data_IF_180560109922
#
_entry.id   IF_180560109922
#
_cell.length_a   1.000
_cell.length_b   1.000
_cell.length_c   1.000
_cell.angle_alpha   90.00
_cell.angle_beta   90.00
_cell.angle_gamma   90.00
#
_symmetry.space_group_name_H-M   'P 1'
#
loop_
_entity.id
_entity.type
_entity.pdbx_description
1 polymer ?
#
# COMPACT_ATOMS: atom_id res chain seq x y z
N UNK A 1 -28.99 -10.93 -29.13
CA UNK A 1 -27.95 -11.02 -28.07
C UNK A 1 -28.16 -10.95 -26.97
N UNK A 2 -28.09 -11.51 -26.01
CA UNK A 2 -27.77 -10.78 -24.63
C UNK A 2 -26.61 -9.98 -24.35
N UNK A 3 -26.96 -8.70 -23.75
CA UNK A 3 -26.04 -7.76 -23.30
C UNK A 3 -24.80 -8.26 -22.59
N UNK A 4 -23.75 -7.29 -22.61
CA UNK A 4 -22.51 -7.63 -21.59
C UNK A 4 -23.07 -6.59 -20.40
N UNK A 5 -22.58 -7.66 -18.66
CA UNK A 5 -23.04 -6.34 -18.03
C UNK A 5 -21.80 -5.27 -17.84
N UNK A 6 -20.72 -5.71 -18.15
CA UNK A 6 -19.48 -4.89 -17.30
C UNK A 6 -18.45 -5.21 -18.85
N UNK A 7 -17.60 -3.86 -19.38
CA UNK A 7 -17.00 -3.79 -20.41
C UNK A 7 -15.56 -3.50 -19.88
N UNK A 8 -14.68 -4.14 -20.52
CA UNK A 8 -13.07 -3.82 -19.75
C UNK A 8 -12.28 -3.28 -20.66
N UNK A 9 -12.04 -2.21 -20.84
CA UNK A 9 -10.76 -1.64 -21.58
C UNK A 9 -9.51 -1.31 -21.49
N UNK A 10 -8.57 -2.08 -21.81
CA UNK A 10 -7.15 -2.14 -21.85
C UNK A 10 -7.02 -3.81 -21.53
N UNK A 11 -6.84 -4.94 -22.02
CA UNK A 11 -6.33 -6.33 -21.70
C UNK A 11 -5.09 -6.61 -21.36
N UNK A 12 -4.17 -6.26 -20.81
CA UNK A 12 -2.96 -6.32 -20.22
C UNK A 12 -3.16 -7.53 -19.22
N UNK A 13 -2.26 -7.85 -18.65
CA UNK A 13 -2.12 -8.73 -17.64
C UNK A 13 -3.42 -8.68 -16.47
N UNK A 14 -3.49 -7.55 -16.22
CA UNK A 14 -4.24 -7.28 -15.00
C UNK A 14 -5.55 -7.02 -15.70
N UNK A 15 -6.20 -6.48 -16.54
CA UNK A 15 -7.41 -6.24 -16.95
C UNK A 15 -8.02 -7.57 -17.25
N UNK A 16 -6.93 -8.84 -18.39
CA UNK A 16 -7.57 -10.03 -18.68
C UNK A 16 -8.41 -10.93 -17.24
N UNK A 17 -7.23 -10.87 -16.21
CA UNK A 17 -7.12 -11.53 -14.96
C UNK A 17 -8.88 -10.91 -14.38
N UNK A 18 -9.41 -9.40 -14.34
CA UNK A 18 -10.32 -9.32 -13.39
C UNK A 18 -11.64 -9.45 -14.65
N UNK A 19 -11.11 -9.72 -15.81
CA UNK A 19 -12.43 -9.61 -16.84
C UNK A 19 -12.62 -11.57 -16.58
N UNK A 20 -11.58 -12.16 -16.11
CA UNK A 20 -12.15 -13.50 -16.19
C UNK A 20 -12.74 -13.77 -14.61
N UNK A 21 -12.19 -12.85 -13.49
CA UNK A 21 -13.19 -12.80 -11.96
C UNK A 21 -13.72 -13.07 -12.14
N UNK A 22 -14.59 -11.48 -13.10
CA UNK A 22 -15.92 -11.08 -13.40
C UNK A 22 -16.86 -12.20 -13.77
N UNK A 23 -16.03 -12.83 -14.94
CA UNK A 23 -16.78 -14.18 -15.58
C UNK A 23 -17.14 -15.57 -14.54
N UNK A 24 -16.03 -15.50 -14.11
CA UNK A 24 -16.04 -16.54 -12.66
C UNK A 24 -17.09 -16.30 -11.74
N UNK A 25 -17.60 -15.56 -11.70
CA UNK A 25 -18.46 -14.41 -10.93
C UNK A 25 -20.23 -14.44 -11.09
N UNK A 26 -20.23 -15.31 -12.62
CA UNK A 26 -21.47 -15.06 -13.29
C UNK A 26 -21.99 -13.80 -14.12
N UNK A 27 -20.73 -12.86 -14.06
CA UNK A 27 -21.19 -12.12 -15.09
C UNK A 27 -20.58 -12.38 -16.71
N UNK A 28 -21.29 -11.30 -17.51
CA UNK A 28 -20.84 -11.06 -18.89
C UNK A 28 -20.38 -10.13 -18.91
N UNK A 29 -19.09 -10.31 -19.77
CA UNK A 29 -17.75 -9.00 -19.67
C UNK A 29 -17.52 -8.89 -21.01
N UNK A 30 -17.70 -7.70 -21.77
CA UNK A 30 -17.01 -7.20 -22.87
C UNK A 30 -15.79 -7.01 -22.72
N UNK A 31 -14.27 -7.52 -23.78
CA UNK A 31 -13.29 -6.89 -23.50
C UNK A 31 -12.98 -6.18 -24.75
N UNK A 32 -11.78 -4.80 -24.70
CA UNK A 32 -11.27 -4.07 -25.31
C UNK A 32 -10.13 -3.72 -25.72
N UNK A 33 -9.28 -3.97 -26.72
CA UNK A 33 -7.99 -3.04 -26.64
C UNK A 33 -7.89 -2.70 -27.51
N UNK A 34 -6.32 -1.64 -27.87
CA UNK A 34 -6.09 -0.90 -28.64
C UNK A 34 -5.05 -2.35 -29.76
N UNK A 35 -4.74 -3.32 -28.55
CA UNK A 35 -3.96 -4.04 -29.45
C UNK A 35 -4.21 -5.67 -29.64
N UNK A 36 -4.97 -5.54 -30.96
CA UNK A 36 -5.22 -6.81 -31.29
C UNK A 36 -4.97 -8.19 -30.99
N UNK A 37 -3.76 -8.39 -31.02
CA UNK A 37 -3.13 -9.54 -30.16
C UNK A 37 -3.77 -9.63 -28.75
N UNK A 38 -3.82 -9.06 -28.12
CA UNK A 38 -4.43 -9.06 -26.58
C UNK A 38 -5.93 -9.37 -26.54
N UNK A 39 -6.60 -8.60 -27.84
CA UNK A 39 -8.06 -8.77 -28.15
C UNK A 39 -8.16 -10.47 -28.78
N UNK A 40 -7.14 -11.16 -29.60
CA UNK A 40 -7.38 -11.90 -29.86
C UNK A 40 -6.84 -13.28 -29.15
N UNK A 41 -6.06 -12.83 -28.42
CA UNK A 41 -5.73 -13.67 -26.77
C UNK A 41 -6.91 -13.76 -25.81
N UNK A 42 -7.61 -13.01 -25.59
CA UNK A 42 -8.91 -12.57 -24.89
C UNK A 42 -10.24 -13.55 -25.46
N UNK A 43 -9.81 -13.79 -26.87
CA UNK A 43 -11.05 -14.43 -27.78
C UNK A 43 -11.02 -15.62 -27.56
N UNK A 44 -9.64 -16.27 -27.10
CA UNK A 44 -9.39 -17.97 -26.98
C UNK A 44 -9.87 -18.12 -26.11
N UNK A 45 -9.99 -17.17 -25.15
CA UNK A 45 -10.84 -17.83 -23.42
C UNK A 45 -12.43 -17.48 -23.78
N UNK A 46 -13.00 -16.35 -24.55
CA UNK A 46 -14.22 -16.32 -24.88
C UNK A 46 -14.84 -17.74 -25.70
N UNK A 47 -14.09 -18.39 -26.04
CA UNK A 47 -14.59 -19.72 -26.82
C UNK A 47 -15.64 -20.77 -25.90
N UNK A 48 -15.49 -20.61 -24.53
CA UNK A 48 -15.71 -21.57 -23.51
C UNK A 48 -16.65 -20.81 -22.28
N UNK A 49 -16.54 -19.10 -21.73
CA UNK A 49 -16.54 -18.51 -21.22
C UNK A 49 -17.53 -17.17 -21.71
N UNK A 50 -18.43 -16.56 -20.47
CA UNK A 50 -18.89 -15.62 -20.68
C UNK A 50 -18.50 -14.22 -21.25
N UNK A 51 -17.45 -14.32 -22.28
CA UNK A 51 -16.91 -13.23 -22.26
C UNK A 51 -17.14 -12.65 -24.23
N UNK A 52 -16.83 -11.32 -24.40
CA UNK A 52 -16.89 -10.86 -24.99
C UNK A 52 -15.78 -10.36 -26.03
N UNK A 53 -15.13 -10.43 -27.15
CA UNK A 53 -13.57 -9.64 -27.66
C UNK A 53 -14.54 -9.07 -28.60
N UNK A 54 -14.39 -7.87 -28.40
CA UNK A 54 -14.10 -6.59 -29.75
C UNK A 54 -13.08 -6.14 -30.39
N UNK A 55 -13.28 -6.27 -31.31
CA UNK A 55 -12.42 -5.39 -31.92
C UNK A 55 -12.11 -3.95 -32.21
N UNK A 56 -13.40 -3.25 -32.29
CA UNK A 56 -13.64 -1.92 -32.36
C UNK A 56 -14.23 -1.47 -31.19
N UNK A 57 -14.07 -0.18 -30.75
CA UNK A 57 -14.97 0.64 -29.91
C UNK A 57 -16.38 0.42 -30.15
N UNK A 58 -16.55 1.49 -30.80
CA UNK A 58 -18.16 0.59 -31.47
C UNK A 58 -18.85 -0.44 -30.70
N UNK A 59 -18.01 -1.77 -31.64
CA UNK A 59 -18.72 -2.84 -30.79
C UNK A 59 -19.00 -3.20 -30.00
N UNK A 60 -17.30 -2.93 -29.21
CA UNK A 60 -17.64 -2.94 -27.36
C UNK A 60 -19.04 -1.97 -26.82
N UNK A 61 -18.90 -0.96 -27.36
CA UNK A 61 -20.25 -0.08 -26.67
C UNK A 61 -21.05 -0.35 -27.16
N UNK A 62 -21.65 -0.91 -27.82
CA UNK A 62 -22.53 -1.44 -28.67
C UNK A 62 -23.09 -2.71 -28.05
N UNK A 63 -22.07 -3.76 -27.29
CA UNK A 63 -22.53 -4.81 -26.61
C UNK A 63 -22.99 -4.77 -25.30
N UNK A 64 -22.35 -3.47 -24.59
CA UNK A 64 -22.90 -3.09 -23.40
C UNK A 64 -24.44 -2.47 -22.85
N UNK A 65 -24.65 -3.26 -21.68
CA UNK A 65 -26.01 -2.96 -20.99
C UNK A 65 -25.90 -1.22 -20.56
N UNK A 66 -27.12 -0.81 -19.97
CA UNK A 66 -27.09 0.84 -20.13
C UNK A 66 -27.69 0.76 -18.35
N UNK A 67 -26.99 1.45 -17.93
CA UNK A 67 -26.17 2.24 -18.21
C UNK A 67 -24.44 1.79 -18.30
N UNK A 68 -24.25 2.01 -18.85
CA UNK A 68 -22.91 1.44 -19.16
C UNK A 68 -21.79 1.49 -18.03
N UNK A 69 -21.12 0.03 -17.70
CA UNK A 69 -20.35 0.41 -16.50
C UNK A 69 -18.53 -0.34 -17.12
N UNK A 70 -18.05 0.65 -17.26
CA UNK A 70 -16.73 0.67 -18.28
C UNK A 70 -15.80 0.43 -17.24
N UNK A 71 -14.50 0.02 -17.28
CA UNK A 71 -13.20 -0.09 -16.38
C UNK A 71 -12.06 -0.29 -17.59
N UNK A 72 -11.27 0.62 -17.21
CA UNK A 72 -9.87 1.13 -17.60
C UNK A 72 -9.01 0.79 -16.95
N UNK A 73 -8.12 -0.39 -17.42
CA UNK A 73 -7.36 -1.17 -16.95
C UNK A 73 -6.23 -0.76 -18.33
N UNK A 74 -6.12 0.78 -18.26
CA UNK A 74 -4.77 1.00 -18.92
C UNK A 74 -3.84 1.59 -18.50
N UNK A 75 -2.32 2.13 -18.72
CA UNK A 75 -1.19 2.08 -18.31
C UNK A 75 -1.44 3.67 -17.86
N UNK A 76 -1.14 4.16 -16.15
CA UNK A 76 -1.03 5.54 -15.35
C UNK A 76 -1.29 6.80 -16.35
N UNK A 77 -1.47 8.30 -16.00
CA UNK A 77 -0.91 8.87 -16.61
C UNK A 77 -1.82 9.15 -17.92
N UNK A 78 -0.88 9.99 -19.03
CA UNK A 78 -1.79 10.01 -20.36
C UNK A 78 -2.63 9.21 -20.84
N UNK A 79 -2.51 7.62 -20.75
CA UNK A 79 -3.04 6.60 -21.60
C UNK A 79 -4.33 6.17 -20.95
N UNK A 80 -4.73 6.85 -19.83
CA UNK A 80 -5.90 7.20 -19.53
C UNK A 80 -6.69 8.39 -19.72
N UNK A 81 -5.88 9.23 -19.87
CA UNK A 81 -6.54 10.38 -20.12
C UNK A 81 -6.78 10.14 -21.82
N UNK A 82 -6.58 10.01 -22.59
CA UNK A 82 -6.61 9.35 -23.78
C UNK A 82 -7.07 8.07 -24.39
N UNK A 83 -7.75 7.22 -23.86
CA UNK A 83 -9.11 6.90 -23.36
C UNK A 83 -10.57 7.23 -22.98
N UNK A 84 -10.29 7.71 -21.87
CA UNK A 84 -11.46 9.14 -21.50
C UNK A 84 -11.93 9.55 -22.97
N UNK A 85 -11.05 9.99 -23.59
CA UNK A 85 -11.19 11.26 -24.69
C UNK A 85 -11.75 10.96 -25.26
N UNK A 86 -11.34 9.03 -26.05
CA UNK A 86 -11.85 8.27 -27.44
C UNK A 86 -13.29 8.27 -26.82
N UNK A 87 -13.92 7.70 -25.70
CA UNK A 87 -15.10 7.52 -25.47
C UNK A 87 -15.85 7.92 -24.86
N UNK A 88 -15.53 9.46 -24.36
CA UNK A 88 -16.22 10.17 -24.00
C UNK A 88 -17.55 10.72 -24.56
N UNK A 89 -16.67 11.36 -26.07
CA UNK A 89 -18.00 11.46 -27.63
C UNK A 89 -19.41 10.49 -27.60
N UNK A 90 -18.91 9.05 -27.36
CA UNK A 90 -19.75 8.05 -27.39
C UNK A 90 -20.72 7.76 -26.07
N UNK A 91 -20.83 8.47 -24.84
CA UNK A 91 -21.23 8.05 -23.83
C UNK A 91 -22.57 8.84 -23.65
N UNK A 92 -23.30 7.92 -22.95
CA UNK A 92 -24.67 9.25 -22.85
C UNK A 92 -24.87 9.20 -21.29
N UNK A 93 -25.50 10.21 -20.36
CA UNK A 93 -25.60 10.71 -19.32
C UNK A 93 -26.28 9.55 -18.50
N UNK A 94 -25.47 9.40 -16.84
CA UNK A 94 -25.03 8.04 -16.66
C UNK A 94 -24.78 7.34 -16.97
N UNK A 95 -23.90 6.88 -18.11
CA UNK A 95 -23.00 6.15 -18.06
C UNK A 95 -21.58 6.28 -17.38
N UNK A 96 -21.21 4.81 -16.71
CA UNK A 96 -19.93 4.71 -15.43
C UNK A 96 -19.04 4.59 -16.15
N UNK A 97 -17.90 5.24 -16.13
CA UNK A 97 -16.06 5.06 -16.06
C UNK A 97 -15.31 4.75 -15.04
N UNK A 98 -15.04 3.54 -15.02
CA UNK A 98 -14.27 3.19 -13.53
C UNK A 98 -12.23 3.38 -14.24
N UNK A 99 -11.44 3.73 -13.31
CA UNK A 99 -10.12 3.52 -13.46
C UNK A 99 -9.78 3.05 -12.68
N UNK A 100 -9.31 1.68 -13.19
CA UNK A 100 -8.78 0.69 -12.24
C UNK A 100 -7.27 0.57 -12.01
N UNK A 101 -6.24 1.69 -12.50
CA UNK A 101 -5.41 1.65 -12.51
C UNK A 101 -4.68 2.18 -11.61
N UNK A 102 -3.50 2.46 -11.25
CA UNK A 102 -2.16 2.65 -10.35
C UNK A 102 -2.00 4.40 -10.20
N UNK A 103 -3.43 5.07 -10.56
CA UNK A 103 -3.51 6.64 -10.91
C UNK A 103 -3.14 6.90 -9.63
N UNK A 104 -2.70 8.37 -9.80
CA UNK A 104 -2.57 9.65 -8.66
C UNK A 104 -3.64 10.54 -8.46
N UNK A 105 -3.58 10.21 -7.17
CA UNK A 105 -5.31 10.78 -7.09
C UNK A 105 -5.79 12.16 -7.38
N UNK A 106 -4.47 13.06 -7.85
CA UNK A 106 -4.96 14.41 -8.23
C UNK A 106 -5.92 14.63 -9.49
N UNK A 107 -5.32 13.58 -10.34
CA UNK A 107 -5.79 12.84 -11.42
C UNK A 107 -7.35 12.28 -11.57
N UNK A 108 -7.55 11.90 -10.81
CA UNK A 108 -8.85 11.31 -10.13
C UNK A 108 -9.89 12.82 -10.07
N UNK A 109 -9.35 13.46 -9.32
CA UNK A 109 -10.06 15.14 -8.94
C UNK A 109 -10.21 15.19 -9.82
N UNK A 110 -9.25 15.59 -10.38
CA UNK A 110 -9.26 16.36 -12.02
C UNK A 110 -10.23 15.52 -12.73
N UNK A 111 -10.18 14.45 -13.30
CA UNK A 111 -11.24 13.61 -14.09
C UNK A 111 -12.70 13.65 -13.31
N UNK A 112 -12.94 13.55 -12.28
CA UNK A 112 -13.94 13.33 -11.33
C UNK A 112 -14.94 14.32 -11.92
N UNK A 113 -13.94 15.74 -11.42
CA UNK A 113 -14.98 16.98 -11.72
C UNK A 113 -15.26 17.24 -13.08
N UNK A 114 -14.10 16.85 -14.36
CA UNK A 114 -14.37 17.33 -15.80
C UNK A 114 -15.68 16.00 -16.37
N UNK A 115 -15.63 15.07 -16.01
CA UNK A 115 -16.37 13.88 -16.34
C UNK A 115 -18.03 14.10 -15.53
N UNK A 116 -18.19 14.66 -14.35
CA UNK A 116 -19.55 15.17 -13.31
C UNK A 116 -19.77 16.09 -14.60
N UNK A 117 -19.06 16.95 -14.91
CA UNK A 117 -19.82 18.10 -15.41
C UNK A 117 -20.70 17.94 -17.04
N UNK A 118 -19.81 16.76 -17.25
CA UNK A 118 -20.50 16.33 -18.72
C UNK A 118 -21.75 15.25 -18.55
N UNK A 119 -21.95 14.72 -17.00
CA UNK A 119 -22.94 14.20 -16.65
C UNK A 119 -22.42 12.29 -16.61
N UNK A 120 -21.53 12.60 -16.91
CA UNK A 120 -20.53 11.08 -16.93
C UNK A 120 -20.15 10.72 -15.42
N UNK A 121 -20.69 9.49 -14.59
CA UNK A 121 -20.10 8.64 -13.76
C UNK A 121 -18.79 8.23 -13.54
N UNK A 122 -17.92 8.99 -12.47
CA UNK A 122 -16.63 8.69 -12.26
C UNK A 122 -16.17 8.21 -11.42
N UNK A 123 -15.66 6.78 -11.22
CA UNK A 123 -15.36 6.52 -9.89
C UNK A 123 -13.49 6.46 -10.38
N UNK A 124 -13.10 6.66 -9.51
CA UNK A 124 -11.12 6.11 -9.53
C UNK A 124 -10.85 4.64 -8.18
N UNK A 125 -10.89 3.76 -8.50
CA UNK A 125 -10.82 2.73 -7.90
C UNK A 125 -9.64 1.60 -7.65
N UNK A 126 -8.72 1.77 -6.82
CA UNK A 126 -7.55 1.05 -6.22
C UNK A 126 -7.83 -0.24 -6.46
N UNK A 127 -6.79 -1.30 -7.10
CA UNK A 127 -7.11 -2.30 -7.20
C UNK A 127 -5.76 -3.39 -6.47
N UNK A 128 -5.74 -3.91 -5.74
CA UNK A 128 -4.48 -4.53 -5.17
C UNK A 128 -4.56 -5.86 -4.98
N UNK A 129 -3.73 -6.73 -5.39
CA UNK A 129 -3.16 -8.58 -5.11
C UNK A 129 -2.71 -8.59 -6.28
N UNK A 130 -2.07 -8.08 -6.97
CA UNK A 130 -1.09 -7.85 -8.34
C UNK A 130 -1.77 -9.42 -9.01
N UNK A 131 -1.28 -9.88 -9.88
CA UNK A 131 -1.95 -10.49 -10.82
C UNK A 131 -3.03 -12.21 -10.38
N UNK A 132 -2.85 -12.32 -9.52
CA UNK A 132 -3.49 -13.97 -8.79
C UNK A 132 -4.55 -13.04 -8.09
N UNK A 133 -4.36 -12.12 -7.22
CA UNK A 133 -5.53 -11.10 -6.54
C UNK A 133 -6.19 -10.76 -7.54
N UNK A 134 -5.70 -10.16 -8.52
CA UNK A 134 -6.89 -9.54 -9.97
C UNK A 134 -7.88 -10.92 -10.41
N UNK A 135 -7.11 -11.71 -10.35
CA UNK A 135 -8.03 -13.15 -10.76
C UNK A 135 -8.85 -14.09 -10.01
N UNK A 136 -8.60 -13.92 -8.84
CA UNK A 136 -9.25 -14.99 -7.23
C UNK A 136 -9.88 -13.96 -6.63
N UNK A 137 -9.35 -12.93 -6.50
CA UNK A 137 -10.01 -11.99 -5.42
C UNK A 137 -8.86 -10.67 -4.91
N UNK A 138 -9.45 -9.61 -5.86
CA UNK A 138 -8.31 -8.35 -5.43
C UNK A 138 -8.95 -7.79 -3.70
N UNK A 139 -7.86 -6.63 -2.97
CA UNK A 139 -8.92 -5.72 -2.35
C UNK A 139 -9.17 -4.69 -3.28
N UNK A 140 -10.42 -3.98 -3.51
CA UNK A 140 -10.79 -2.90 -4.25
C UNK A 140 -11.15 -1.73 -3.22
N UNK A 141 -10.90 -0.62 -4.04
CA UNK A 141 -11.11 0.89 -3.19
C UNK A 141 -11.38 2.05 -3.76
N UNK A 142 -12.83 1.42 -4.09
CA UNK A 142 -13.61 2.67 -4.98
C UNK A 142 -13.59 3.97 -4.31
N UNK A 143 -13.58 5.04 -4.76
CA UNK A 143 -13.73 6.21 -4.72
C UNK A 143 -14.43 6.96 -5.68
N UNK A 144 -15.42 7.97 -5.63
CA UNK A 144 -15.95 8.34 -6.88
C UNK A 144 -17.45 9.26 -6.44
N UNK A 145 -18.18 9.44 -7.10
CA UNK A 145 -20.01 9.80 -6.84
C UNK A 145 -21.09 8.53 -5.84
N UNK A 146 -21.41 9.24 -5.14
CA UNK A 146 -22.06 7.69 -4.86
C UNK A 146 -22.80 6.49 -5.71
N UNK A 147 -23.89 7.48 -6.78
CA UNK A 147 -24.47 6.62 -7.39
C UNK A 147 -23.54 5.59 -8.10
N UNK A 148 -22.32 5.76 -8.27
CA UNK A 148 -21.05 4.91 -9.16
C UNK A 148 -21.27 3.98 -8.27
N UNK A 149 -20.96 3.95 -6.68
CA UNK A 149 -21.00 3.06 -5.72
C UNK A 149 -21.91 2.01 -6.22
N UNK A 150 -23.25 2.10 -6.15
CA UNK A 150 -24.70 1.89 -6.07
C UNK A 150 -24.63 0.90 -7.72
N UNK A 151 -23.85 1.29 -8.80
CA UNK A 151 -23.84 0.60 -9.66
C UNK A 151 -22.58 -0.58 -9.80
N UNK A 152 -21.92 -0.82 -9.30
CA UNK A 152 -20.68 -1.21 -9.09
C UNK A 152 -20.62 -1.96 -8.12
N UNK A 153 -21.30 -1.85 -6.92
CA UNK A 153 -21.31 -2.91 -5.49
C UNK A 153 -22.03 -3.80 -5.96
N UNK A 154 -22.62 -4.69 -6.30
CA UNK A 154 -22.51 -5.93 -6.60
C UNK A 154 -21.56 -6.54 -7.60
N UNK A 155 -21.31 -6.44 -8.34
CA UNK A 155 -20.01 -7.08 -8.59
C UNK A 155 -18.61 -6.73 -8.17
N UNK A 156 -18.22 -5.93 -7.72
CA UNK A 156 -16.99 -5.04 -7.14
C UNK A 156 -17.31 -6.63 -5.51
N UNK A 157 -18.37 -6.58 -4.85
CA UNK A 157 -18.21 -7.32 -3.86
C UNK A 157 -18.16 -9.19 -4.13
N UNK A 158 -18.72 -9.43 -5.51
CA UNK A 158 -18.39 -10.64 -5.43
C UNK A 158 -17.31 -11.09 -6.20
N UNK A 159 -16.46 -10.21 -7.14
CA UNK A 159 -15.18 -10.45 -7.36
C UNK A 159 -14.02 -10.26 -6.21
N UNK A 160 -14.67 -9.20 -5.09
CA UNK A 160 -13.25 -9.04 -4.67
C UNK A 160 -13.31 -10.40 -3.19
N UNK A 161 -11.76 -10.34 -2.77
CA UNK A 161 -11.17 -11.13 -1.78
C UNK A 161 -12.14 -11.48 -0.73
N UNK A 162 -12.98 -12.86 0.12
CA UNK A 162 -13.42 -12.80 1.31
C UNK A 162 -12.83 -12.98 2.32
N UNK A 163 -12.52 -12.75 3.53
CA UNK A 163 -12.12 -13.27 4.40
C UNK A 163 -13.19 -13.81 5.99
N UNK A 164 -12.71 -14.82 6.21
CA UNK A 164 -13.64 -15.34 7.59
C UNK A 164 -14.94 -15.76 6.24
N UNK A 165 -14.68 -16.55 4.91
CA UNK A 165 -15.64 -17.28 4.43
C UNK A 165 -15.27 -18.93 4.99
N UNK A 166 -16.60 -19.62 5.17
CA UNK A 166 -16.78 -21.14 5.38
C UNK A 166 -17.47 -21.43 4.69
N UNK A 167 -16.71 -22.24 3.81
CA UNK A 167 -17.62 -23.13 2.36
C UNK A 167 -18.40 -23.56 3.25
N UNK A 168 -20.00 -23.73 2.14
CA UNK A 168 -21.59 -24.16 2.74
C UNK A 168 -22.25 -23.20 4.09
N UNK A 169 -21.42 -22.31 4.70
CA UNK A 169 -21.87 -21.71 6.00
C UNK A 169 -21.81 -20.22 5.98
N UNK A 170 -21.07 -19.85 4.99
CA UNK A 170 -20.56 -18.15 5.31
C UNK A 170 -20.16 -17.86 3.80
N UNK A 171 -20.52 -17.29 3.07
CA UNK A 171 -20.13 -16.08 1.81
C UNK A 171 -18.58 -15.14 2.49
N UNK A 172 -18.15 -15.21 3.68
CA UNK A 172 -17.33 -14.08 4.16
C UNK A 172 -17.35 -12.69 3.70
N UNK A 173 -16.72 -12.23 4.05
CA UNK A 173 -16.57 -10.44 4.27
C UNK A 173 -15.97 -9.73 2.91
N UNK A 174 -16.33 -9.46 1.82
CA UNK A 174 -16.12 -8.63 1.01
C UNK A 174 -14.86 -7.77 0.97
N UNK A 175 -13.87 -7.56 1.15
CA UNK A 175 -12.71 -6.94 0.94
C UNK A 175 -12.79 -5.55 -0.50
N UNK A 176 -13.81 -5.26 0.00
CA UNK A 176 -14.45 -3.78 -1.02
C UNK A 176 -15.03 -2.56 0.25
N UNK A 177 -15.23 -1.64 0.27
CA UNK A 177 -16.19 -0.44 0.51
C UNK A 177 -15.75 0.55 0.03
N UNK A 178 -17.27 1.29 -0.02
CA UNK A 178 -17.03 3.04 -0.71
C UNK A 178 -15.63 3.70 0.11
N UNK A 179 -14.75 4.26 -0.76
CA UNK A 179 -14.18 5.40 0.36
C UNK A 179 -13.96 6.63 0.34
N UNK A 180 -15.32 7.07 -0.37
CA UNK A 180 -15.39 7.98 -0.06
C UNK A 180 -15.54 9.44 -1.53
N UNK A 181 -16.06 10.22 -1.92
CA UNK A 181 -15.82 11.39 -2.90
C UNK A 181 -14.81 11.43 -3.98
N UNK A 182 -14.47 11.63 -4.91
CA UNK A 182 -13.34 12.07 -5.75
C UNK A 182 -12.58 11.07 -5.87
N UNK A 183 -11.21 11.59 -5.60
CA UNK A 183 -9.98 11.06 -5.61
C UNK A 183 -9.54 10.11 -4.10
N UNK A 184 -10.54 9.66 -3.50
CA UNK A 184 -10.56 8.81 -2.25
C UNK A 184 -10.24 6.94 -2.61
N UNK A 185 -10.64 7.03 -3.21
CA UNK A 185 -10.04 5.05 -3.58
C UNK A 185 -9.07 5.16 -4.18
N UNK A 186 -8.33 6.39 -5.09
CA UNK A 186 -6.66 6.04 -5.25
C UNK A 186 -5.95 6.74 -4.43
N UNK A 187 -6.53 7.44 -3.44
CA UNK A 187 -5.96 8.03 -2.22
C UNK A 187 -5.35 7.22 -1.28
N UNK A 188 -6.38 6.07 -0.67
CA UNK A 188 -6.13 4.97 0.08
C UNK A 188 -5.66 3.81 -0.60
N UNK A 189 -5.13 3.60 -1.64
CA UNK A 189 -4.45 2.85 -2.27
C UNK A 189 -2.85 3.58 -2.50
N UNK A 190 -2.86 4.62 -2.48
CA UNK A 190 -1.64 5.30 -2.36
C UNK A 190 -0.65 5.02 -1.19
N UNK A 191 -1.64 5.07 0.26
CA UNK A 191 -1.04 5.17 1.20
C UNK A 191 -1.03 3.42 1.86
N UNK A 192 -1.76 2.85 1.07
CA UNK A 192 -1.81 0.71 0.78
C UNK A 192 -0.34 1.22 0.63
N UNK A 193 0.46 1.69 -0.62
CA UNK A 193 1.19 1.42 -1.23
C UNK A 193 2.58 1.40 -0.64
N UNK A 194 2.53 2.81 0.49
CA UNK A 194 3.47 3.33 0.81
C UNK A 194 3.42 2.35 2.46
N UNK A 195 2.44 2.08 2.74
CA UNK A 195 2.25 0.84 4.11
C UNK A 195 3.16 -0.72 3.51
N UNK A 196 2.94 -1.01 2.25
CA UNK A 196 3.35 -2.18 1.43
C UNK A 196 5.23 -1.64 1.27
N UNK A 197 5.75 -0.72 0.99
CA UNK A 197 7.09 -0.30 1.12
C UNK A 197 7.59 -0.16 2.60
N UNK A 198 6.80 0.25 3.69
CA UNK A 198 7.67 0.29 4.89
C UNK A 198 7.64 -1.65 5.10
N UNK A 199 6.57 -2.26 5.25
CA UNK A 199 6.24 -3.69 5.50
C UNK A 199 7.69 -4.26 4.70
N UNK A 200 8.28 -4.50 3.65
CA UNK A 200 8.86 -5.29 2.67
C UNK A 200 10.02 -4.66 3.74
N UNK A 201 10.76 -2.96 3.46
CA UNK A 201 11.54 -2.76 4.09
C UNK A 201 12.13 -2.99 5.27
N UNK A 202 11.21 -3.26 6.55
CA UNK A 202 11.45 -3.88 8.05
C UNK A 202 11.83 -5.10 7.81
N UNK A 203 11.22 -5.66 6.57
CA UNK A 203 11.37 -7.47 6.52
C UNK A 203 13.13 -7.15 6.14
N UNK A 204 13.23 -6.98 5.30
CA UNK A 204 14.72 -6.53 4.50
C UNK A 204 15.88 -5.93 6.03
N UNK A 205 15.36 -5.07 6.82
CA UNK A 205 16.02 -5.16 7.70
C UNK A 205 16.37 -6.42 8.84
N UNK A 206 15.17 -7.27 9.01
CA UNK A 206 15.21 -8.20 9.82
C UNK A 206 15.91 -9.32 9.21
N UNK A 207 16.05 -9.42 8.12
CA UNK A 207 16.57 -10.56 7.46
C UNK A 207 17.80 -10.33 7.05
N UNK A 208 18.52 -8.99 6.90
CA UNK A 208 19.78 -8.67 6.96
C UNK A 208 20.74 -8.78 8.48
N UNK A 209 19.88 -7.75 9.37
CA UNK A 209 20.30 -7.64 10.79
C UNK A 209 20.74 -9.64 11.46
N UNK A 210 19.45 -10.75 10.66
CA UNK A 210 19.41 -11.91 11.36
C UNK A 210 21.32 -12.80 10.21
N UNK A 211 20.75 -12.54 8.63
CA UNK A 211 22.11 -12.91 7.95
C UNK A 211 23.10 -12.76 8.31
N UNK A 212 23.80 -10.95 7.74
CA UNK A 212 25.35 -10.40 8.73
C UNK A 212 25.48 -10.51 9.85
N UNK A 213 24.26 -10.24 10.68
CA UNK A 213 24.87 -10.44 11.96
C UNK A 213 24.88 -11.45 12.89
N UNK A 214 23.77 -12.52 12.60
CA UNK A 214 24.00 -13.52 13.26
C UNK A 214 24.69 -15.06 12.53
N UNK A 215 24.96 -14.82 11.06
CA UNK A 215 25.17 -15.16 10.04
C UNK A 215 24.39 -16.98 9.62
N UNK A 216 23.32 -16.76 10.04
CA UNK A 216 22.32 -17.34 9.24
C UNK A 216 22.08 -17.71 8.06
N UNK A 217 22.11 -19.04 7.93
CA UNK A 217 21.55 -19.64 6.25
C UNK A 217 20.53 -19.11 5.13
N UNK A 218 20.35 -19.16 4.73
CA UNK A 218 19.13 -19.35 3.83
C UNK A 218 18.17 -20.21 4.26
N UNK A 219 18.25 -21.36 4.67
CA UNK A 219 17.55 -22.37 5.11
C UNK A 219 17.26 -22.30 6.55
N UNK A 220 18.33 -21.68 7.64
CA UNK A 220 17.98 -20.91 8.44
C UNK A 220 16.55 -19.94 8.55
N UNK A 221 16.96 -19.06 7.65
CA UNK A 221 16.01 -18.03 7.55
C UNK A 221 14.28 -18.13 7.10
N UNK A 222 14.42 -18.89 6.21
CA UNK A 222 13.27 -19.68 5.77
C UNK A 222 12.32 -20.27 7.00
N UNK A 223 12.98 -21.08 8.20
CA UNK A 223 12.59 -21.55 9.14
C UNK A 223 12.05 -20.83 10.14
N UNK A 224 12.75 -19.75 10.29
CA UNK A 224 12.52 -18.48 11.48
C UNK A 224 11.34 -17.83 10.62
N UNK A 225 11.48 -17.19 9.74
CA UNK A 225 10.37 -16.25 8.85
C UNK A 225 9.27 -17.34 9.04
N UNK A 226 9.34 -18.54 8.33
CA UNK A 226 8.02 -20.04 8.37
C UNK A 226 7.48 -19.65 10.13
N UNK A 227 8.05 -19.62 11.12
CA UNK A 227 7.94 -19.96 12.62
C UNK A 227 7.13 -18.21 12.90
N UNK A 228 7.75 -17.09 12.04
CA UNK A 228 7.01 -16.09 12.73
C UNK A 228 5.56 -15.68 11.14
N UNK A 229 5.37 -16.40 10.92
CA UNK A 229 4.55 -16.31 9.89
C UNK A 229 3.00 -17.71 10.49
N UNK A 230 3.15 -18.43 11.67
CA UNK A 230 2.68 -18.84 12.94
C UNK A 230 2.15 -18.17 13.85
N UNK A 231 3.03 -17.10 13.59
CA UNK A 231 2.33 -16.63 15.04
C UNK A 231 1.41 -14.75 15.12
N UNK A 232 2.32 -14.06 15.88
CA UNK A 232 1.35 -12.69 15.40
C UNK A 232 1.99 -12.04 14.27
N UNK A 233 2.53 -12.30 13.41
CA UNK A 233 3.19 -11.32 12.16
C UNK A 233 2.66 -12.28 10.93
N UNK A 234 1.80 -13.27 11.42
CA UNK A 234 1.04 -13.98 9.98
C UNK A 234 0.49 -13.04 9.18
N UNK A 235 1.59 -12.85 7.93
CA UNK A 235 1.18 -12.12 6.91
C UNK A 235 1.69 -12.23 5.31
N UNK A 236 0.96 -12.22 4.19
CA UNK A 236 1.70 -12.90 2.97
C UNK A 236 3.28 -12.30 2.74
N UNK A 237 3.66 -10.74 3.77
CA UNK A 237 5.10 -10.79 3.07
C UNK A 237 5.85 -11.71 3.64
N UNK A 238 5.31 -11.63 4.95
CA UNK A 238 6.29 -13.16 5.27
C UNK A 238 6.46 -13.96 5.11
N UNK A 239 5.24 -15.03 4.87
CA UNK A 239 4.68 -16.08 3.92
C UNK A 239 5.63 -15.68 2.57
N UNK A 240 5.86 -14.76 1.94
CA UNK A 240 6.38 -15.43 0.86
C UNK A 240 7.63 -15.20 0.89
N UNK A 241 8.41 -13.99 2.08
CA UNK A 241 9.26 -14.54 2.06
C UNK A 241 10.16 -15.09 2.62
N UNK A 242 9.57 -16.19 3.65
CA UNK A 242 10.08 -18.18 3.62
C UNK A 242 10.22 -18.49 2.37
N UNK A 243 9.31 -18.72 1.65
CA UNK A 243 9.24 -18.82 0.28
C UNK A 243 10.59 -18.72 -0.84
N UNK A 244 10.80 -17.52 -0.37
CA UNK A 244 11.43 -16.67 -1.25
C UNK A 244 13.15 -17.44 -0.83
N UNK A 245 13.30 -17.91 0.41
CA UNK A 245 14.41 -18.86 0.82
C UNK A 245 14.95 -19.87 0.50
N UNK A 246 13.51 -21.01 0.39
CA UNK A 246 13.87 -22.11 -0.42
C UNK A 246 13.93 -21.82 -1.93
N UNK A 247 13.97 -21.36 -2.50
CA UNK A 247 13.96 -20.89 -4.01
C UNK A 247 15.54 -21.10 -4.63
N UNK A 248 15.85 -21.93 -5.21
CA UNK A 248 16.88 -22.28 -6.09
C UNK A 248 16.84 -22.37 -7.59
N UNK A 249 17.89 -21.78 -7.84
CA UNK A 249 18.39 -21.15 -9.55
C UNK A 249 18.40 -22.91 -10.15
N UNK A 250 17.85 -23.05 -11.08
CA UNK A 250 17.67 -24.51 -12.08
C UNK A 250 19.03 -24.66 -12.85
N UNK A 251 19.61 -23.31 -13.22
CA UNK A 251 21.10 -23.45 -13.74
C UNK A 251 22.43 -23.44 -12.99
N UNK A 252 22.28 -23.12 -11.73
CA UNK A 252 22.98 -22.53 -11.04
C UNK A 252 23.49 -23.58 -9.96
N UNK A 253 22.00 -23.84 -9.05
CA UNK A 253 22.14 -24.86 -8.38
C UNK A 253 22.00 -23.78 -7.24
N UNK A 254 22.59 -22.25 -6.95
CA UNK A 254 22.58 -21.47 -5.62
C UNK A 254 20.57 -20.93 -5.28
N UNK A 255 20.90 -20.27 -4.55
CA UNK A 255 19.50 -19.83 -4.40
C UNK A 255 19.74 -18.23 -4.77
N UNK A 256 18.21 -18.48 -5.44
CA UNK A 256 17.86 -17.57 -6.28
C UNK A 256 17.96 -15.87 -5.61
N UNK A 257 17.49 -16.13 -4.68
CA UNK A 257 17.46 -14.23 -3.51
C UNK A 257 18.93 -13.75 -3.50
N UNK A 258 19.85 -14.80 -3.81
CA UNK A 258 21.89 -14.67 -3.24
C UNK A 258 22.04 -14.26 -4.97
N UNK A 259 21.52 -14.39 -6.20
CA UNK A 259 21.57 -13.80 -7.05
C UNK A 259 20.76 -12.62 -8.21
N UNK A 260 20.05 -12.38 -7.15
CA UNK A 260 19.16 -11.25 -7.52
C UNK A 260 20.10 -9.83 -7.39
N UNK A 261 19.98 -9.14 -8.09
CA UNK A 261 21.19 -7.77 -8.13
C UNK A 261 20.47 -7.05 -6.59
N UNK A 262 20.97 -6.47 -6.11
CA UNK A 262 20.58 -5.70 -4.69
C UNK A 262 20.26 -4.07 -5.49
N UNK A 263 19.33 -3.95 -6.34
CA UNK A 263 18.64 -2.82 -7.07
C UNK A 263 17.37 -2.46 -6.79
N UNK A 264 16.96 -1.95 -6.04
CA UNK A 264 15.01 -2.54 -5.69
C UNK A 264 14.72 -0.92 -6.67
N UNK A 265 13.68 -1.56 -8.17
CA UNK A 265 13.55 -0.27 -8.79
C UNK A 265 12.26 -0.18 -7.97
N UNK A 266 11.39 1.39 -8.18
CA UNK A 266 10.47 1.50 -7.45
C UNK A 266 9.42 2.01 -9.02
N UNK A 267 8.27 1.79 -8.98
CA UNK A 267 6.87 2.61 -9.79
C UNK A 267 6.50 3.68 -9.65
N UNK A 268 7.24 4.60 -8.97
CA UNK A 268 7.21 6.11 -8.08
C UNK A 268 5.33 5.95 -7.17
N UNK A 269 5.08 5.43 -6.67
CA UNK A 269 3.89 4.94 -6.29
C UNK A 269 3.94 5.26 -4.90
N UNK A 270 5.00 4.42 -4.28
CA UNK A 270 5.43 4.79 -2.99
C UNK A 270 6.65 6.52 -2.39
N UNK A 271 6.74 6.95 -3.46
CA UNK A 271 7.05 8.55 -3.60
C UNK A 271 6.04 8.68 -3.02
N UNK A 272 4.83 8.83 -3.94
CA UNK A 272 3.49 10.11 -3.94
C UNK A 272 2.82 9.86 -2.30
N UNK A 273 3.18 8.76 -1.54
CA UNK A 273 2.73 8.59 -0.49
C UNK A 273 3.67 9.52 0.51
N UNK A 274 5.04 9.36 0.56
CA UNK A 274 5.91 10.56 1.02
C UNK A 274 5.62 12.27 0.66
N UNK A 275 5.56 11.83 -0.85
CA UNK A 275 5.67 13.76 -1.27
C UNK A 275 4.44 14.02 -0.31
N UNK A 276 2.94 13.50 -0.91
CA UNK A 276 1.74 14.18 -0.02
C UNK A 276 1.62 14.05 1.58
N UNK A 277 1.95 13.48 2.20
CA UNK A 277 2.94 13.59 3.25
C UNK A 277 3.43 14.69 3.59
N UNK A 278 4.50 15.02 3.12
CA UNK A 278 5.17 16.09 3.31
C UNK A 278 4.24 17.47 3.10
N UNK A 279 3.21 17.73 1.45
CA UNK A 279 2.76 18.52 1.32
C UNK A 279 1.32 18.83 2.43
N UNK A 280 0.56 17.64 3.15
CA UNK A 280 -0.14 17.30 4.36
C UNK A 280 0.43 17.91 5.72
N UNK A 281 1.80 18.26 5.46
CA UNK A 281 2.89 17.96 7.05
C UNK A 281 2.39 16.78 7.99
N UNK A 282 2.07 15.66 7.40
CA UNK A 282 1.93 14.19 7.93
C UNK A 282 3.59 13.31 8.39
N UNK A 283 3.37 13.49 9.62
CA UNK A 283 5.07 12.60 9.84
C UNK A 283 5.00 11.08 9.69
N UNK A 284 5.41 10.66 8.32
CA UNK A 284 5.45 9.14 7.77
C UNK A 284 6.93 8.44 8.10
N UNK A 285 7.71 8.92 8.86
CA UNK A 285 9.52 8.76 8.65
C UNK A 285 9.86 7.12 8.55
N UNK A 286 9.14 6.25 9.26
CA UNK A 286 9.06 4.57 8.78
C UNK A 286 8.96 4.32 6.89
N UNK A 287 7.75 4.60 6.54
CA UNK A 287 7.65 5.31 5.06
C UNK A 287 8.57 5.61 4.26
N UNK A 288 8.91 6.98 4.53
CA UNK A 288 10.01 7.73 3.89
C UNK A 288 11.09 6.77 4.02
N UNK A 289 11.91 6.55 5.34
CA UNK A 289 13.25 5.52 5.48
C UNK A 289 12.51 4.33 4.06
N UNK A 290 12.10 3.85 3.92
CA UNK A 290 11.67 2.71 3.26
C UNK A 290 11.79 3.39 1.62
N UNK A 291 11.38 4.54 1.58
CA UNK A 291 11.88 5.00 -0.25
C UNK A 291 12.80 5.49 -0.88
N UNK A 292 13.97 5.77 0.83
CA UNK A 292 15.00 6.38 0.50
C UNK A 292 16.01 5.23 0.41
N UNK A 293 15.73 3.38 1.24
CA UNK A 293 16.16 2.53 1.78
C UNK A 293 16.08 2.03 -0.05
N UNK A 294 15.06 1.93 -1.15
CA UNK A 294 15.65 1.54 -2.71
C UNK A 294 16.13 2.65 -3.41
N UNK A 295 16.12 3.74 -2.89
CA UNK A 295 16.95 4.44 -3.87
C UNK A 295 18.58 4.83 -3.27
N UNK A 296 18.80 4.51 -1.99
CA UNK A 296 19.79 3.82 -1.91
C UNK A 296 20.88 2.69 -2.70
N UNK A 297 19.55 1.95 -2.37
CA UNK A 297 20.39 0.68 -3.50
C UNK A 297 20.47 1.07 -4.68
N UNK A 298 19.65 1.69 -5.39
CA UNK A 298 20.41 2.06 -6.82
C UNK A 298 21.25 2.64 -7.48
N UNK A 299 22.65 3.20 -6.33
CA UNK A 299 23.12 4.04 -5.62
C UNK A 299 24.54 3.01 -6.02
N UNK A 300 24.37 1.40 -6.87
CA UNK A 300 25.09 0.22 -6.50
C UNK A 300 26.43 0.54 -7.00
N UNK A 301 26.64 1.33 -7.82
CA UNK A 301 28.13 0.89 -8.28
C UNK A 301 28.84 2.58 -7.68
N UNK A 302 27.93 3.43 -6.96
CA UNK A 302 28.95 4.56 -5.85
C UNK A 302 28.93 3.67 -4.46
N UNK A 303 27.73 3.03 -4.12
CA UNK A 303 28.09 1.74 -2.75
C UNK A 303 28.95 1.11 -3.00
N UNK A 304 29.57 0.20 -4.26
CA UNK A 304 30.55 -0.87 -4.41
C UNK A 304 31.69 0.23 -4.12
N UNK A 305 32.32 1.58 -4.63
CA UNK A 305 33.21 2.28 -4.38
C UNK A 305 33.48 2.55 -3.20
N UNK A 306 32.71 3.28 -2.99
CA UNK A 306 32.30 3.83 -1.49
C UNK A 306 33.01 2.04 -0.80
N UNK A 307 32.43 1.25 -0.52
CA UNK A 307 32.82 0.07 0.38
C UNK A 307 34.62 -0.62 0.26
N UNK A 308 35.21 0.43 -0.75
CA UNK A 308 36.45 0.26 -0.91
C UNK A 308 37.45 1.34 0.16
N UNK A 309 36.57 2.31 0.66
CA UNK A 309 37.18 3.55 0.86
C UNK A 309 36.94 3.90 2.26
N UNK A 310 35.77 3.56 2.83
CA UNK A 310 34.79 3.59 3.93
C UNK A 310 35.17 2.67 4.88
N UNK A 311 35.15 3.07 6.32
CA UNK A 311 36.07 2.07 7.10
C UNK A 311 34.39 1.74 8.27
N UNK A 312 34.16 0.92 8.68
CA UNK A 312 33.21 0.30 9.70
C UNK A 312 33.43 -0.99 10.24
N UNK A 313 32.55 -0.87 11.41
CA UNK A 313 32.69 -2.10 11.84
C UNK A 313 32.65 -3.89 11.06
N UNK A 314 32.77 -4.77 11.45
CA UNK A 314 32.87 -6.00 10.34
C UNK A 314 31.38 -6.29 11.36
N UNK A 315 30.76 -6.67 10.00
CA UNK A 315 29.09 -7.05 10.60
C UNK A 315 29.03 -8.78 11.53
N UNK A 316 28.98 -8.69 12.82
CA UNK A 316 28.58 -9.29 13.76
C UNK A 316 28.15 -8.91 14.78
N UNK A 317 26.56 -9.69 15.44
CA UNK A 317 26.55 -9.58 16.72
C UNK A 317 27.10 -10.51 17.89
N UNK A 318 27.24 -10.07 19.03
CA UNK A 318 27.62 -10.97 19.65
C UNK A 318 26.34 -11.16 20.83
N UNK A 319 26.03 -12.74 21.23
CA UNK A 319 25.66 -12.73 22.14
C UNK A 319 24.56 -14.31 21.55
N UNK A 320 23.21 -14.76 22.40
CA UNK A 320 22.70 -15.63 21.78
C UNK A 320 21.77 -15.48 20.95
N UNK A 321 22.01 -16.24 19.81
CA UNK A 321 21.14 -16.67 19.06
C UNK A 321 20.06 -16.04 18.89
N UNK A 322 18.85 -17.45 19.37
CA UNK A 322 17.84 -17.15 20.00
C UNK A 322 17.19 -16.40 20.37
N UNK A 323 18.41 -15.04 21.76
CA UNK A 323 17.26 -14.07 22.26
C UNK A 323 17.52 -13.12 21.23
N UNK A 324 18.63 -13.32 20.54
CA UNK A 324 18.54 -12.33 19.17
C UNK A 324 17.27 -12.12 18.00
N UNK A 325 16.92 -12.88 17.91
CA UNK A 325 16.44 -13.99 16.65
C UNK A 325 15.02 -13.10 17.36
N UNK A 326 14.59 -13.96 19.21
CA UNK A 326 13.40 -13.01 19.09
C UNK A 326 13.40 -11.57 19.48
N UNK A 327 14.35 -10.86 19.87
CA UNK A 327 14.60 -9.40 19.56
C UNK A 327 13.78 -8.70 18.67
N UNK A 328 14.44 -9.42 17.62
CA UNK A 328 14.26 -8.91 15.74
C UNK A 328 12.55 -8.98 15.62
N UNK A 329 12.84 -10.24 15.63
CA UNK A 329 10.64 -10.70 15.69
C UNK A 329 10.04 -9.39 16.61
N UNK A 330 10.46 -9.33 17.85
CA UNK A 330 9.41 -8.02 18.75
C UNK A 330 9.62 -7.14 17.85
N UNK A 331 10.79 -6.35 17.52
CA UNK A 331 11.11 -5.10 17.33
C UNK A 331 10.68 -4.99 15.92
N UNK A 332 10.78 -6.11 15.04
CA UNK A 332 9.98 -5.69 13.47
C UNK A 332 8.30 -6.08 13.63
N UNK A 333 7.48 -6.38 14.64
CA UNK A 333 6.20 -6.10 15.17
C UNK A 333 5.93 -4.63 15.56
N UNK A 334 6.84 -4.09 16.52
CA UNK A 334 6.81 -2.92 16.97
C UNK A 334 6.89 -2.00 15.93
N UNK A 335 7.83 -2.07 14.88
CA UNK A 335 8.48 -1.07 14.31
C UNK A 335 6.67 -0.64 12.97
N UNK A 336 6.65 -2.36 12.81
CA UNK A 336 5.32 -2.62 11.94
C UNK A 336 4.00 -1.66 12.37
N UNK A 337 3.74 -1.44 13.56
CA UNK A 337 2.79 -0.52 14.51
C UNK A 337 3.05 0.74 14.39
N UNK A 338 4.24 0.99 14.59
CA UNK A 338 4.62 2.47 14.00
C UNK A 338 4.34 2.96 12.68
N UNK A 339 4.74 1.83 11.41
CA UNK A 339 4.49 1.96 9.80
C UNK A 339 2.91 2.21 10.32
N UNK A 340 2.11 1.60 10.20
CA UNK A 340 0.51 1.67 10.20
C UNK A 340 -0.22 2.74 11.16
N UNK A 341 0.63 3.25 12.48
CA UNK A 341 -0.09 4.30 13.11
C UNK A 341 0.55 5.41 11.88
N UNK A 342 1.21 5.77 11.38
CA UNK A 342 2.31 7.00 10.34
C UNK A 342 0.83 6.50 9.42
N UNK A 343 0.71 5.49 8.68
CA UNK A 343 0.33 5.54 7.93
C UNK A 343 -1.82 5.95 7.52
N UNK A 344 -2.10 5.87 8.83
CA UNK A 344 -3.27 5.44 9.10
C UNK A 344 -3.46 7.31 9.44
N UNK A 345 -2.40 7.72 10.22
CA UNK A 345 -2.09 9.62 10.62
C UNK A 345 -2.44 10.27 9.15
N UNK A 346 -1.87 9.63 8.50
CA UNK A 346 -1.72 10.60 7.05
C UNK A 346 -3.00 10.72 6.66
N UNK A 347 -4.07 9.10 6.34
CA UNK A 347 -5.40 8.56 5.70
C UNK A 347 -6.00 9.77 6.72
N UNK A 348 -6.12 10.13 8.20
CA UNK A 348 -7.05 10.91 8.91
C UNK A 348 -6.25 12.81 8.36
N UNK A 349 -5.26 13.06 8.46
CA UNK A 349 -5.24 14.39 8.16
C UNK A 349 -5.86 14.48 6.37
N UNK A 350 -5.33 13.48 5.58
CA UNK A 350 -5.77 13.61 4.07
C UNK A 350 -7.61 14.13 4.13
N UNK A 351 -8.36 12.84 4.89
CA UNK A 351 -9.46 12.56 4.78
C UNK A 351 -9.91 14.09 5.33
N UNK A 352 -9.55 15.05 6.18
CA UNK A 352 -9.72 16.30 6.80
C UNK A 352 -9.65 17.55 5.86
N UNK A 353 -8.42 17.28 5.22
CA UNK A 353 -7.63 18.45 4.14
C UNK A 353 -8.99 18.49 2.77
N UNK A 354 -9.34 16.93 2.33
CA UNK A 354 -10.11 17.12 1.05
C UNK A 354 -11.38 16.60 1.42
N UNK A 355 -12.07 16.55 2.20
CA UNK A 355 -13.18 16.05 2.53
C UNK A 355 -13.91 15.01 2.35
N UNK A 356 -12.90 14.05 2.49
CA UNK A 356 -13.11 12.68 1.80
C UNK A 356 -14.15 11.35 2.72
N UNK A 357 -13.80 12.09 4.52
CA UNK A 357 -14.95 11.48 5.50
C UNK A 357 -14.25 9.81 5.31
N UNK A 358 -13.19 9.69 5.48
CA UNK A 358 -12.65 8.03 5.53
C UNK A 358 -13.10 7.28 6.80
N UNK A 359 -13.45 6.42 6.47
CA UNK A 359 -13.88 5.26 7.42
C UNK A 359 -12.83 4.00 7.54
N UNK A 360 -12.14 4.29 8.74
CA UNK A 360 -10.56 4.09 8.96
C UNK A 360 -11.17 2.34 9.30
N UNK A 361 -12.02 2.44 9.88
CA UNK A 361 -12.30 0.49 10.27
C UNK A 361 -12.87 -0.16 8.80
N UNK A 362 -13.29 0.27 8.09
CA UNK A 362 -14.05 -0.23 6.64
C UNK A 362 -12.05 -0.43 5.92
N UNK A 363 -11.15 0.76 5.71
CA UNK A 363 -9.81 0.23 5.72
C UNK A 363 -9.02 -0.76 5.62
N UNK A 364 -9.51 -0.91 7.58
CA UNK A 364 -8.33 -2.35 8.22
C UNK A 364 -8.95 -3.32 7.54
N UNK A 365 -10.51 -3.42 7.21
CA UNK A 365 -11.52 -4.83 7.24
C UNK A 365 -11.01 -4.64 5.11
N UNK A 366 -11.02 -4.48 4.69
CA UNK A 366 -10.82 -4.19 3.19
C UNK A 366 -9.14 -4.60 2.53
N UNK A 367 -7.93 -4.17 3.86
CA UNK A 367 -7.08 -4.96 3.85
C UNK A 367 -6.63 -6.59 3.99
N UNK A 368 -7.04 -6.77 4.94
CA UNK A 368 -7.05 -8.05 5.23
C UNK A 368 -7.07 -9.43 4.55
N UNK A 369 -7.56 -9.13 2.83
CA UNK A 369 -7.51 -9.86 2.33
C UNK A 369 -7.62 -9.48 0.94
N UNK A 370 -6.31 -10.08 -0.35
CA UNK A 370 -6.63 -10.00 -1.46
C UNK A 370 -5.85 -8.68 -1.85
N UNK A 371 -5.14 -8.23 -0.99
CA UNK A 371 -3.75 -7.34 -0.96
C UNK A 371 -2.55 -7.92 -0.50
N UNK A 372 -1.60 -7.04 -0.69
CA UNK A 372 0.30 -7.62 -0.41
C UNK A 372 0.78 -7.22 1.37
N UNK A 373 -0.29 -6.50 1.65
CA UNK A 373 -0.28 -6.27 3.21
C UNK A 373 -1.33 -6.76 4.03
N UNK A 374 -1.45 -7.75 3.36
CA UNK A 374 -2.68 -8.41 4.09
C UNK A 374 -2.35 -9.53 5.66
N UNK A 375 -2.66 -9.20 6.72
CA UNK A 375 -2.15 -9.58 7.35
C UNK A 375 -3.07 -9.87 8.81
N UNK A 376 -2.75 -10.96 9.69
CA UNK A 376 -3.74 -11.13 11.14
C UNK A 376 -3.81 -9.60 11.89
N UNK A 377 -2.73 -8.91 12.15
CA UNK A 377 -2.64 -7.79 12.95
C UNK A 377 -3.84 -6.71 11.98
N UNK A 378 -4.35 -6.23 10.94
CA UNK A 378 -5.13 -5.70 10.46
C UNK A 378 -6.74 -6.01 11.16
N UNK A 379 -6.78 -7.11 11.49
CA UNK A 379 -8.20 -7.55 12.60
C UNK A 379 -7.47 -6.39 13.12
N UNK A 380 -6.79 -6.27 14.33
CA UNK A 380 -6.36 -5.44 15.24
C UNK A 380 -7.04 -3.73 15.43
N UNK A 381 -6.27 -3.54 13.74
CA UNK A 381 -6.86 -2.02 13.36
C UNK A 381 -8.08 -2.06 13.39
N UNK A 382 -8.86 -2.72 12.89
CA UNK A 382 -10.16 -2.60 12.61
C UNK A 382 -11.08 -2.94 13.90
N UNK A 383 -10.83 -3.74 14.78
CA UNK A 383 -10.98 -3.83 16.63
C UNK A 383 -10.96 -2.11 17.13
N UNK A 384 -9.75 -1.47 16.79
CA UNK A 384 -9.59 -0.28 17.45
C UNK A 384 -10.25 0.69 16.69
N UNK A 385 -10.40 0.83 15.72
CA UNK A 385 -11.20 1.74 15.14
C UNK A 385 -13.10 1.68 15.16
N UNK A 386 -13.29 0.52 16.16
CA UNK A 386 -14.60 0.33 15.91
C UNK A 386 -14.87 0.53 17.43
N UNK A 387 -13.88 0.67 18.66
CA UNK A 387 -13.71 1.16 19.78
C UNK A 387 -13.71 2.55 19.57
N UNK A 388 -13.25 2.87 18.86
CA UNK A 388 -12.69 4.26 18.45
C UNK A 388 -12.86 5.27 17.58
N UNK A 389 -14.06 5.52 16.88
CA UNK A 389 -14.04 5.84 15.18
C UNK A 389 -12.97 7.09 15.04
N UNK A 390 -12.62 7.87 16.10
CA UNK A 390 -12.23 8.83 15.82
C UNK A 390 -10.64 9.10 16.28
N UNK A 391 -10.34 7.76 16.35
CA UNK A 391 -9.06 7.49 17.20
C UNK A 391 -7.98 8.44 16.23
N UNK A 392 -7.30 8.83 16.96
CA UNK A 392 -6.18 10.38 16.63
C UNK A 392 -4.63 9.75 16.26
N UNK A 393 -4.75 8.27 16.95
CA UNK A 393 -2.80 7.48 16.12
C UNK A 393 -3.56 6.26 16.66
N UNK A 394 -3.02 4.86 16.32
CA UNK A 394 -3.15 3.48 16.66
C UNK A 394 -2.70 3.44 17.75
N UNK A 395 -1.39 3.93 17.83
CA UNK A 395 -0.49 3.99 19.15
C UNK A 395 -0.85 4.41 20.30
N UNK A 396 -2.09 5.02 20.71
CA UNK A 396 -2.75 5.20 21.60
C UNK A 396 -4.31 4.55 21.77
N UNK A 397 -4.48 3.71 20.62
CA UNK A 397 -5.10 2.55 21.32
C UNK A 397 -4.74 1.28 22.50
N UNK A 398 -5.72 1.14 23.59
CA UNK A 398 -5.42 0.03 24.56
C UNK A 398 -4.57 -0.75 24.19
N UNK A 399 -4.88 -1.28 22.82
CA UNK A 399 -4.39 -3.13 23.13
C UNK A 399 -3.00 -2.19 22.39
N UNK A 400 -3.08 -1.78 21.43
CA UNK A 400 -1.80 -1.24 20.37
C UNK A 400 -0.55 -0.48 21.56
N UNK A 401 -0.98 0.06 22.45
CA UNK A 401 0.13 0.66 23.94
C UNK A 401 0.45 -0.64 24.49
N UNK A 402 -0.66 -1.33 24.87
CA UNK A 402 0.14 -2.58 25.09
C UNK A 402 0.89 -3.43 24.33
N UNK A 403 0.79 -3.59 23.35
CA UNK A 403 1.63 -4.61 22.49
C UNK A 403 2.84 -3.68 21.82
N UNK A 404 3.09 -1.96 22.01
CA UNK A 404 4.08 -1.38 22.16
C UNK A 404 5.00 -1.38 23.36
N UNK A 405 4.29 -1.30 24.24
CA UNK A 405 5.50 -1.37 25.91
C UNK A 405 5.79 -2.26 26.06
N UNK A 406 5.26 -3.73 25.97
CA UNK A 406 6.08 -4.84 26.21
C UNK A 406 7.29 -4.89 24.50
N UNK A 407 7.15 -4.31 23.68
CA UNK A 407 8.22 -4.77 22.70
C UNK A 407 9.33 -3.87 22.06
N UNK A 408 8.75 -2.34 23.34
CA UNK A 408 9.86 -1.14 22.54
C UNK A 408 11.03 -1.50 22.76
N UNK A 409 11.17 -2.29 23.99
CA UNK A 409 12.78 -2.78 24.71
C UNK A 409 13.32 -3.80 23.41
N UNK A 410 13.21 -4.29 22.71
CA UNK A 410 13.17 -5.31 21.74
C UNK A 410 13.70 -4.35 20.08
N UNK A 411 13.32 -3.58 20.63
CA UNK A 411 13.01 -2.05 19.21
C UNK A 411 13.92 -1.51 19.19
N UNK A 412 14.54 -0.98 20.55
CA UNK A 412 15.80 -0.65 21.20
C UNK A 412 17.01 -1.36 20.75
N UNK A 413 17.20 -2.18 21.56
CA UNK A 413 17.92 -3.33 21.62
C UNK A 413 18.34 -3.29 20.15
N UNK A 414 17.30 -3.92 19.24
CA UNK A 414 17.74 -3.96 17.97
C UNK A 414 18.44 -3.47 17.18
N UNK A 415 17.42 -1.78 17.27
CA UNK A 415 18.61 -0.61 16.62
C UNK A 415 20.18 -0.18 16.54
N UNK A 416 20.60 -0.67 18.35
CA UNK A 416 21.26 -0.35 18.91
C UNK A 416 22.66 -1.55 18.49
N UNK A 417 22.22 -3.10 18.37
CA UNK A 417 22.92 -3.33 17.99
C UNK A 417 23.24 -3.78 15.83
N UNK A 418 22.46 -3.11 15.69
CA UNK A 418 22.10 -2.75 14.28
C UNK A 418 23.21 -1.49 13.62
N UNK A 419 23.21 -0.62 14.77
CA UNK A 419 24.42 0.28 14.40
C UNK A 419 25.51 0.12 14.88
N UNK A 420 25.45 -0.78 16.37
CA UNK A 420 27.20 -0.85 17.01
C UNK A 420 27.73 -2.15 15.79
N UNK A 421 27.38 -2.99 15.29
CA UNK A 421 27.68 -3.47 13.91
C UNK A 421 27.56 -3.51 12.58
N UNK A 422 27.02 -2.01 12.59
CA UNK A 422 27.81 -1.09 11.14
C UNK A 422 26.45 -2.34 9.91
N UNK A 423 24.93 -2.35 10.69
CA UNK A 423 24.10 -2.93 9.65
C UNK A 423 22.94 -1.66 9.44
N UNK A 424 22.66 -1.54 8.53
CA UNK A 424 21.64 -0.20 8.13
C UNK A 424 20.67 -1.05 8.26
N UNK A 425 20.10 0.23 9.54
CA UNK A 425 18.46 -0.59 9.90
C UNK A 425 17.63 1.00 9.91
N UNK A 426 17.53 1.48 8.82
CA UNK A 426 17.32 2.74 9.03
C UNK A 426 15.13 2.88 9.42
N UNK A 427 14.50 2.01 8.71
CA UNK A 427 13.29 1.96 9.14
C UNK A 427 13.04 1.37 10.43
N UNK A 428 13.85 0.62 10.80
CA UNK A 428 14.03 0.52 12.17
C UNK A 428 14.46 1.49 13.40
N UNK A 429 15.14 2.55 13.10
CA UNK A 429 15.62 3.39 13.64
C UNK A 429 14.41 4.90 13.09
N UNK A 430 14.26 4.72 12.52
CA UNK A 430 12.83 5.77 12.20
C UNK A 430 11.71 5.39 12.99
N UNK A 431 11.44 4.00 12.77
CA UNK A 431 9.90 3.86 13.83
C UNK A 431 10.49 3.76 15.45
N UNK A 432 11.78 3.59 15.92
CA UNK A 432 12.20 3.78 17.37
C UNK A 432 12.26 5.66 17.76
N UNK A 433 12.71 6.65 16.45
CA UNK A 433 12.90 7.70 16.89
C UNK A 433 11.06 8.52 16.90
N UNK A 434 10.21 7.30 15.86
CA UNK A 434 8.74 7.90 15.66
C UNK A 434 8.56 7.75 17.30
N UNK A 435 8.27 6.74 17.49
CA UNK A 435 7.53 6.30 18.55
C UNK A 435 8.11 7.47 20.04
N UNK A 436 9.73 7.51 20.41
CA UNK A 436 9.87 8.47 21.15
C UNK A 436 9.78 9.58 21.34
N UNK A 437 9.60 10.36 20.06
CA UNK A 437 8.72 11.84 19.81
C UNK A 437 7.65 11.76 20.00
N UNK A 438 6.66 10.78 19.11
CA UNK A 438 5.74 10.90 19.57
C UNK A 438 5.08 10.87 20.62
N UNK A 439 5.71 10.07 21.80
CA UNK A 439 5.35 10.23 23.33
C UNK A 439 5.79 11.12 24.35
N UNK A 440 6.71 12.27 23.51
CA UNK A 440 7.16 13.23 24.43
C UNK A 440 6.91 14.07 24.27
N UNK A 441 5.77 14.86 25.20
CA UNK A 441 4.85 15.77 25.54
C UNK A 441 5.58 16.88 25.71
N UNK A 442 6.84 17.61 25.71
CA UNK A 442 8.10 18.44 25.21
C UNK A 442 8.98 18.17 23.88
N UNK A 443 9.37 18.69 23.18
CA UNK A 443 10.29 18.39 21.90
C UNK A 443 11.18 19.27 21.98
N UNK A 444 12.43 19.18 21.68
CA UNK A 444 13.46 20.37 21.10
C UNK A 444 12.91 21.29 20.44
N UNK A 445 12.07 21.44 19.61
CA UNK A 445 11.36 22.62 18.85
C UNK A 445 11.12 23.98 19.37
N UNK A 446 11.15 24.06 20.80
CA UNK A 446 11.46 25.12 21.47
C UNK A 446 12.73 25.82 20.94
N UNK A 447 13.40 25.02 21.16
CA UNK A 447 14.81 25.21 20.36
C UNK A 447 14.96 25.91 18.98
N UNK A 448 13.96 25.62 18.31
CA UNK A 448 13.98 25.76 16.70
C UNK A 448 13.37 26.59 16.55
N UNK A 449 12.55 27.30 17.08
CA UNK A 449 11.58 28.51 17.84
C UNK A 449 12.26 29.56 17.51
N UNK A 450 13.18 29.47 18.97
CA UNK A 450 13.86 30.79 19.48
C UNK A 450 15.18 30.74 18.48
N UNK A 451 15.74 30.03 17.56
CA UNK A 451 16.55 30.07 16.10
C UNK A 451 15.50 31.36 15.33
N UNK A 452 14.90 30.51 14.70
CA UNK A 452 13.66 31.25 13.99
C UNK A 452 13.16 32.72 14.40
N UNK A 453 13.34 33.07 14.97
CA UNK A 453 12.63 34.30 15.94
C UNK A 453 13.97 34.75 16.35
N UNK A 454 15.36 34.41 16.73
CA UNK A 454 16.12 35.04 16.56
C UNK A 454 16.52 35.47 14.99
N UNK A 455 16.85 34.95 13.82
CA UNK A 455 17.70 35.46 12.68
C UNK A 455 16.51 36.45 11.93
N UNK A 456 15.03 35.63 11.85
CA UNK A 456 13.96 35.97 11.30
C UNK A 456 12.64 36.58 11.77
N UNK A 457 12.99 37.10 12.83
CA UNK A 457 12.03 37.46 13.61
C UNK A 457 10.25 36.81 13.43
N UNK A 458 10.43 35.19 13.41
CA UNK A 458 9.47 34.52 13.01
C UNK A 458 8.02 34.36 14.21
N UNK A 459 8.44 35.24 15.17
CA UNK A 459 7.51 35.14 16.05
C UNK A 459 7.58 33.72 17.31
N UNK A 460 7.06 33.39 18.48
CA UNK A 460 6.92 32.18 18.66
C UNK A 460 5.64 32.07 20.18
N UNK A 461 5.37 30.81 20.34
CA UNK A 461 3.95 30.98 21.34
C UNK A 461 4.97 30.63 22.82
N UNK A 462 3.85 30.78 23.86
CA UNK A 462 4.27 30.30 24.91
C UNK A 462 4.10 29.44 25.84
N UNK A 463 4.55 28.70 27.04
CA UNK A 463 3.66 27.69 27.49
C UNK A 463 2.79 28.31 28.52
N UNK A 464 3.16 29.25 29.16
CA UNK A 464 2.44 30.27 29.95
C UNK A 464 1.55 31.01 30.12
N UNK A 465 1.23 31.71 29.23
CA UNK A 465 0.28 32.54 28.17
C UNK A 465 0.29 31.94 26.85
N UNK A 466 -1.43 32.59 26.10
CA UNK A 466 -1.85 32.79 25.15
C UNK A 466 -0.99 34.30 24.56
N UNK A 467 -0.80 34.07 22.85
CA UNK A 467 -0.40 35.09 22.22
C UNK A 467 0.66 34.44 20.99
N UNK A 468 1.37 35.80 20.64
CA UNK A 468 2.06 35.57 19.47
C UNK A 468 3.50 36.66 20.37
N UNK A 469 4.41 36.12 20.47
CA UNK A 469 5.53 36.75 21.00
C UNK A 469 6.86 36.72 20.02
N UNK A 470 7.34 38.17 19.69
CA UNK A 470 8.62 38.54 19.35
C UNK A 470 9.82 38.62 20.72
N UNK A 471 10.96 38.12 20.68
CA UNK A 471 12.15 38.65 21.35
C UNK A 471 13.39 39.36 20.76
N UNK A 472 13.13 40.46 21.43
CA UNK A 472 14.37 41.52 20.51
C UNK A 472 16.06 40.81 21.36
N UNK A 473 16.79 39.99 20.56
CA UNK A 473 17.74 39.44 20.58
C UNK A 473 18.65 40.35 20.63
N UNK A 474 19.35 41.14 19.85
CA UNK A 474 20.05 42.03 19.56
C UNK A 474 19.76 43.63 19.97
#
# INVERSE_FOLDING_TARGET
MEKANFGVMGLGVMGKMLALNMERNGFRVAGYDLDLEKVRAFSAESATKNLIACETLEAFLSTLELPRRILMMVPAGKPVDGAIASIKPHLAKGDLLIDGGNTYFPDTERRSKELEAAGIIYIGTGVSGGEQGALWGPSIMPGGQPEAWELVKPIFEAIAAKVGAVPGVSPGEPCVAYMGPRGAGHYVKMVHNGIEYGDMQLIAEAYDILHRGLGLSNAELGEVFGEWNRGELESYLIEITADIFAKNDPETGAAVVDLILDEAAQKGTGKWTSQNALDLGAPIPTINAAVESRIISAYKEERVAASQVLTGPEPRIAGDPQAIISAVRDALFAAKICSYAQGFGLLRMASKEYDYNLNYGEIAKIWRGGCIIRARFLNDIRAAFARTPDLANLMVDVEFAKMMNTRQASLRKVVALAAESGIPALAFSSALAYYDAYRSARLPANLTQAQRDYFGAHTYRRVDREGSFHTEWQ
#
